data_IF_923838022336
#
_entry.id   IF_923838022336
#
_cell.length_a   1.000
_cell.length_b   1.000
_cell.length_c   1.000
_cell.angle_alpha   90.00
_cell.angle_beta   90.00
_cell.angle_gamma   90.00
#
_symmetry.space_group_name_H-M   'P 1'
#
loop_
_entity.id
_entity.type
_entity.pdbx_description
1 polymer ?
#
# COMPACT_ATOMS: atom_id res chain seq x y z
N UNK A 1 1.69 -4.45 -8.06
CA UNK A 1 1.66 -5.07 -6.51
C UNK A 1 1.47 -6.50 -6.55
N UNK A 2 0.61 -6.88 -7.01
CA UNK A 2 0.48 -8.61 -7.63
C UNK A 2 1.87 -9.55 -7.38
N UNK A 3 2.79 -9.25 -7.92
CA UNK A 3 4.17 -10.45 -7.38
C UNK A 3 4.39 -10.23 -5.96
N UNK A 4 4.57 -8.71 -5.45
CA UNK A 4 5.16 -9.13 -4.00
C UNK A 4 4.67 -9.65 -3.20
N UNK A 5 3.20 -9.17 -3.32
CA UNK A 5 2.33 -9.92 -2.28
C UNK A 5 1.95 -11.25 -2.01
N UNK A 6 2.17 -11.91 -2.78
CA UNK A 6 2.55 -13.52 -3.37
C UNK A 6 3.35 -14.22 -2.03
N UNK A 7 4.10 -13.52 -2.07
CA UNK A 7 5.39 -13.97 -0.85
C UNK A 7 5.23 -13.16 0.25
N UNK A 8 4.51 -12.21 -0.11
CA UNK A 8 4.96 -11.34 1.44
C UNK A 8 3.81 -11.01 2.36
N UNK A 9 3.39 -11.94 3.39
CA UNK A 9 2.39 -11.64 4.10
C UNK A 9 2.09 -9.72 4.19
N UNK A 10 0.84 -9.30 4.24
CA UNK A 10 0.52 -8.11 4.68
C UNK A 10 -0.06 -8.09 5.53
N UNK A 11 0.14 -7.11 6.49
CA UNK A 11 -0.76 -6.51 7.86
C UNK A 11 -1.09 -5.29 7.96
N UNK A 12 -0.52 -4.32 7.33
CA UNK A 12 -0.81 -3.20 7.06
C UNK A 12 -0.21 -2.17 5.62
N UNK A 13 -1.01 -1.01 5.28
CA UNK A 13 -1.00 -0.45 4.37
C UNK A 13 -0.98 1.03 4.60
N UNK A 14 -0.15 1.93 4.62
CA UNK A 14 0.26 3.29 4.38
C UNK A 14 -0.28 4.05 2.80
N UNK A 15 -1.14 5.45 2.74
CA UNK A 15 -1.52 5.59 1.55
C UNK A 15 -0.79 7.37 1.54
N UNK A 16 -0.63 7.92 0.62
CA UNK A 16 -1.06 9.57 1.02
C UNK A 16 -1.92 9.66 0.63
N UNK A 17 -2.78 10.82 1.30
CA UNK A 17 -3.98 11.37 1.85
C UNK A 17 -4.40 11.94 0.34
N UNK A 18 -3.73 12.32 -0.78
CA UNK A 18 -3.76 13.13 -1.55
C UNK A 18 -4.18 12.54 -2.67
N UNK A 19 -3.91 10.67 -2.42
CA UNK A 19 -4.55 9.83 -3.47
C UNK A 19 -6.05 9.72 -3.87
N UNK A 20 -6.63 10.20 -2.63
CA UNK A 20 -8.64 10.10 -2.62
C UNK A 20 -8.83 11.22 -3.80
N UNK A 21 -8.04 12.10 -3.98
CA UNK A 21 -8.50 13.88 -4.54
C UNK A 21 -8.01 13.67 -5.96
N UNK A 22 -6.63 13.10 -5.89
CA UNK A 22 -5.88 13.37 -7.37
C UNK A 22 -5.77 12.18 -8.14
N UNK A 23 -6.22 10.78 -7.65
CA UNK A 23 -6.15 9.66 -8.44
C UNK A 23 -7.37 8.26 -7.92
N UNK A 24 -8.41 8.72 -7.27
CA UNK A 24 -9.41 7.99 -7.17
C UNK A 24 -9.39 6.65 -7.79
N UNK A 25 -9.50 6.49 -9.11
CA UNK A 25 -9.70 5.01 -9.32
C UNK A 25 -8.47 4.33 -9.40
N UNK A 26 -7.22 4.88 -9.52
CA UNK A 26 -5.98 3.75 -8.70
C UNK A 26 -6.18 3.34 -7.29
N UNK A 27 -6.84 4.57 -6.75
CA UNK A 27 -7.11 4.46 -5.42
C UNK A 27 -8.23 3.05 -4.75
N UNK A 28 -9.04 3.29 -5.41
CA UNK A 28 -10.35 2.02 -5.64
C UNK A 28 -9.80 0.87 -6.05
N UNK A 29 -9.01 0.69 -7.22
CA UNK A 29 -8.03 -0.06 -7.67
C UNK A 29 -7.32 -1.45 -6.66
N UNK A 30 -6.52 -0.11 -5.64
CA UNK A 30 -5.62 -0.35 -4.90
C UNK A 30 -6.66 -1.26 -3.73
N UNK A 31 -7.37 -0.97 -3.04
CA UNK A 31 -8.44 -1.03 -2.02
C UNK A 31 -8.99 -2.23 -2.25
N UNK A 32 -9.71 -2.71 -3.78
CA UNK A 32 -10.01 -3.61 -3.74
C UNK A 32 -9.13 -4.86 -4.07
N UNK A 33 -8.15 -4.37 -4.32
CA UNK A 33 -6.83 -5.72 -4.22
C UNK A 33 -6.22 -6.08 -3.01
N UNK A 34 -6.01 -5.26 -2.07
CA UNK A 34 -6.09 -5.32 -0.41
C UNK A 34 -6.74 -6.14 -0.32
N UNK A 35 -8.28 -5.80 -0.25
CA UNK A 35 -9.76 -6.54 0.26
C UNK A 35 -9.15 -8.02 -0.24
N UNK A 36 -9.21 -8.26 -1.40
CA UNK A 36 -8.85 -9.46 -1.93
C UNK A 36 -7.55 -10.23 -1.43
N UNK A 37 -6.07 -9.43 -1.31
CA UNK A 37 -5.45 -9.77 -0.39
C UNK A 37 -5.59 -10.26 0.92
N UNK A 38 -6.15 -9.56 1.62
CA UNK A 38 -6.18 -10.23 3.35
C UNK A 38 -7.36 -11.28 3.24
N UNK A 39 -8.50 -11.93 2.33
CA UNK A 39 -8.90 -12.60 2.61
C UNK A 39 -8.14 -13.98 1.82
N UNK A 40 -7.29 -13.61 0.99
CA UNK A 40 -6.18 -14.84 0.58
C UNK A 40 -5.61 -15.10 1.80
N UNK A 41 -4.89 -14.41 2.41
CA UNK A 41 -4.38 -14.51 3.85
C UNK A 41 -4.59 -14.63 5.56
N UNK A 42 -6.26 -14.70 4.98
CA UNK A 42 -7.03 -14.82 6.24
C UNK A 42 -6.64 -14.05 7.53
N UNK A 43 -6.41 -12.66 7.11
CA UNK A 43 -5.86 -11.86 8.05
C UNK A 43 -6.78 -10.19 7.99
N UNK A 44 -6.52 -8.94 8.69
CA UNK A 44 -6.64 -8.19 8.09
C UNK A 44 -6.13 -6.93 7.92
N UNK A 45 -5.85 -6.36 6.56
CA UNK A 45 -5.16 -5.22 6.20
C UNK A 45 -5.64 -3.84 7.15
N UNK A 46 -4.57 -3.05 7.72
CA UNK A 46 -4.66 -2.04 8.20
C UNK A 46 -4.70 -1.18 7.19
N UNK A 47 -5.54 -0.08 6.51
CA UNK A 47 -5.14 1.06 6.03
C UNK A 47 -5.40 2.08 6.92
N UNK A 48 -4.05 2.78 6.71
CA UNK A 48 -4.14 4.15 6.96
C UNK A 48 -3.75 5.23 6.22
N UNK A 49 -3.47 6.53 5.85
CA UNK A 49 -3.48 7.71 4.80
C UNK A 49 -2.79 8.36 5.99
N UNK A 50 -1.42 8.98 5.40
CA UNK A 50 -0.80 10.71 6.01
C UNK A 50 -0.98 11.34 4.63
N UNK A 51 0.36 12.23 5.09
CA UNK A 51 0.46 13.32 4.14
C UNK A 51 1.49 12.92 3.37
N UNK A 52 1.90 13.17 1.99
CA UNK A 52 2.50 13.17 1.07
C UNK A 52 3.64 12.89 1.46
N UNK A 53 4.12 14.72 2.06
CA UNK A 53 5.18 14.69 2.86
C UNK A 53 5.96 13.61 4.23
N UNK A 54 5.19 12.90 4.89
CA UNK A 54 4.79 12.28 6.19
C UNK A 54 5.23 11.08 5.51
N UNK A 55 4.73 10.95 4.11
CA UNK A 55 4.60 9.25 3.66
C UNK A 55 6.35 9.66 3.14
N UNK A 56 7.06 10.45 2.16
CA UNK A 56 8.01 10.30 1.92
C UNK A 56 9.72 10.47 3.23
N UNK A 57 8.69 10.89 4.47
CA UNK A 57 9.37 10.31 5.66
C UNK A 57 9.59 8.91 6.70
N UNK A 58 8.06 8.49 6.07
CA UNK A 58 8.09 7.10 6.50
C UNK A 58 8.88 6.11 5.15
N UNK A 59 9.00 6.65 4.05
CA UNK A 59 9.93 5.62 2.95
C UNK A 59 11.33 5.27 3.42
N UNK A 60 11.99 6.53 3.90
CA UNK A 60 12.91 6.11 4.56
C UNK A 60 13.74 5.07 5.74
N UNK A 61 12.46 4.73 6.16
CA UNK A 61 12.55 3.69 7.41
C UNK A 61 11.93 2.25 6.38
N UNK A 62 11.79 2.74 5.85
CA UNK A 62 11.64 1.10 4.59
C UNK A 62 12.90 0.09 4.57
N UNK A 63 12.80 -0.86 4.35
CA UNK A 63 13.66 -1.73 4.20
C UNK A 63 14.33 -1.88 2.30
N UNK A 64 13.22 -1.28 1.91
CA UNK A 64 13.11 -1.21 -0.13
C UNK A 64 12.22 -1.00 -0.41
N UNK A 65 12.67 0.57 -1.37
CA UNK A 65 11.50 0.69 -2.66
C UNK A 65 11.82 0.15 -3.66
N UNK A 66 10.51 -0.21 -3.93
CA UNK A 66 10.34 -0.91 -5.74
C UNK A 66 9.82 0.34 -6.43
N UNK A 67 10.23 0.55 -7.18
CA UNK A 67 9.82 1.59 -8.35
C UNK A 67 9.25 0.83 -9.63
N UNK A 68 8.30 1.40 -9.72
CA UNK A 68 7.01 0.78 -10.98
C UNK A 68 7.09 1.61 -12.01
N UNK A 69 6.69 1.38 -13.14
CA UNK A 69 6.96 1.64 -14.56
C UNK A 69 5.28 3.03 -14.29
N UNK A 70 4.90 3.31 -13.20
CA UNK A 70 3.55 3.94 -12.54
C UNK A 70 3.52 5.56 -12.78
N UNK A 71 3.34 6.33 -13.68
CA UNK A 71 3.21 7.54 -14.01
C UNK A 71 2.04 8.19 -13.94
N UNK A 72 0.99 7.64 -12.95
CA UNK A 72 -0.06 8.37 -12.12
C UNK A 72 0.00 8.96 -11.32
N UNK A 73 -0.44 10.03 -10.59
CA UNK A 73 -0.10 10.78 -9.64
C UNK A 73 -0.32 10.22 -7.89
N UNK A 74 0.43 10.17 -6.96
CA UNK A 74 0.32 9.36 -5.85
C UNK A 74 0.32 8.08 -5.70
N UNK A 75 0.99 7.38 -7.17
CA UNK A 75 0.87 5.88 -6.95
C UNK A 75 1.74 5.33 -6.58
N UNK A 76 1.87 5.23 -4.84
CA UNK A 76 2.37 5.01 -3.78
C UNK A 76 2.09 4.38 -2.67
N UNK A 77 2.25 3.03 -2.38
CA UNK A 77 1.79 2.51 -1.00
C UNK A 77 3.22 1.69 -0.12
N UNK A 78 3.12 2.20 1.11
CA UNK A 78 3.75 1.61 1.68
C UNK A 78 3.23 -0.23 2.53
N UNK A 79 3.92 -1.25 2.51
CA UNK A 79 3.60 -2.12 2.82
C UNK A 79 4.35 -2.44 4.21
N UNK A 80 3.45 -3.24 5.23
CA UNK A 80 3.95 -3.37 5.97
C UNK A 80 3.92 -5.01 6.00
N UNK A 81 5.11 -6.11 6.43
CA UNK A 81 5.06 -7.20 6.70
C UNK A 81 4.27 -7.64 8.25
N UNK A 82 3.68 -8.48 7.98
CA UNK A 82 3.12 -9.16 9.45
C UNK A 82 2.22 -10.75 9.22
N UNK A 83 2.12 -11.04 9.94
CA UNK A 83 1.33 -12.17 10.23
C UNK A 83 0.69 -12.63 11.50
N UNK A 84 -0.94 -13.00 11.60
CA UNK A 84 -1.31 -13.67 12.53
C UNK A 84 -1.00 -14.74 13.33
N UNK A 85 -0.70 -14.42 15.01
CA UNK A 85 -0.31 -15.38 15.41
C UNK A 85 -1.01 -15.60 16.45
#
# INVERSE_FOLDING_TARGET
MDVVTREMQVEAAILATEIKQQNPQLHETLLTHLEQLQQHQGNTIKISYTTHEQFKKLTADSQAVIRSGECSPYANVILCAGVTF
#
